data_IF_223737786107
#
_entry.id   IF_223737786107
#
_cell.length_a   1.000
_cell.length_b   1.000
_cell.length_c   1.000
_cell.angle_alpha   90.00
_cell.angle_beta   90.00
_cell.angle_gamma   90.00
#
_symmetry.space_group_name_H-M   'P 1'
#
loop_
_entity.id
_entity.type
_entity.pdbx_description
1 polymer ?
#
# COMPACT_ATOMS: atom_id res chain seq x y z
N UNK A 1 -45.70 -25.89 20.13
CA UNK A 1 -45.05 -25.67 20.83
C UNK A 1 -43.63 -25.33 20.38
N UNK A 2 -43.07 -24.11 20.25
CA UNK A 2 -42.09 -23.46 19.29
C UNK A 2 -40.46 -24.06 20.42
N UNK A 3 -39.79 -24.06 19.54
CA UNK A 3 -38.15 -24.16 19.76
C UNK A 3 -37.22 -23.73 18.45
N UNK A 4 -36.66 -23.20 19.09
CA UNK A 4 -35.31 -22.24 18.76
C UNK A 4 -35.36 -21.22 17.81
N UNK A 5 -34.81 -20.06 18.48
CA UNK A 5 -33.92 -18.85 17.90
C UNK A 5 -32.98 -18.85 18.73
N UNK A 6 -31.66 -18.64 18.58
CA UNK A 6 -30.44 -17.65 19.30
C UNK A 6 -30.49 -16.49 18.64
N UNK A 7 -30.68 -15.26 18.46
CA UNK A 7 -30.04 -14.16 18.13
C UNK A 7 -28.81 -13.91 19.00
N UNK A 8 -27.67 -13.76 18.51
CA UNK A 8 -26.38 -13.14 19.45
C UNK A 8 -26.29 -11.83 19.04
N UNK A 9 -26.50 -11.16 20.30
CA UNK A 9 -25.94 -9.99 20.74
C UNK A 9 -25.06 -9.21 19.64
N UNK A 10 -25.83 -7.82 19.64
CA UNK A 10 -24.81 -6.53 18.87
C UNK A 10 -24.62 -5.83 20.83
N UNK A 11 -22.94 -6.06 20.87
CA UNK A 11 -22.36 -5.24 22.22
C UNK A 11 -21.39 -4.12 21.29
N UNK A 12 -22.33 -2.81 21.34
CA UNK A 12 -21.01 -1.33 21.09
C UNK A 12 -20.95 -0.90 22.20
N UNK A 13 -20.00 -0.21 22.48
CA UNK A 13 -19.51 0.86 22.85
C UNK A 13 -18.74 0.31 24.47
N UNK A 14 -17.61 -0.07 24.92
CA UNK A 14 -17.31 0.27 26.19
C UNK A 14 -15.71 0.53 25.82
N UNK A 15 -15.67 2.20 25.95
CA UNK A 15 -14.69 2.88 26.68
C UNK A 15 -13.86 2.69 27.47
N UNK A 16 -12.68 1.96 27.72
CA UNK A 16 -12.28 1.19 28.75
C UNK A 16 -10.31 2.02 28.39
N UNK A 17 -9.64 1.92 29.70
CA UNK A 17 -8.57 2.95 29.61
C UNK A 17 -7.49 2.20 29.86
N UNK A 18 -6.20 2.13 29.11
CA UNK A 18 -4.92 1.79 30.18
C UNK A 18 -4.07 2.09 28.78
N UNK A 19 -2.73 2.85 29.07
CA UNK A 19 -1.89 3.63 29.10
C UNK A 19 -0.89 4.03 30.23
N UNK A 20 -0.06 2.46 30.65
CA UNK A 20 0.27 3.38 31.62
C UNK A 20 1.84 2.98 31.09
N UNK A 21 2.62 3.70 32.17
CA UNK A 21 4.08 4.14 32.17
C UNK A 21 5.53 3.87 31.57
N UNK A 22 6.06 5.27 32.14
CA UNK A 22 7.61 4.93 31.85
C UNK A 22 8.40 5.96 30.83
N UNK A 23 8.68 7.08 30.80
CA UNK A 23 9.87 7.72 30.70
C UNK A 23 10.04 9.13 31.46
N UNK A 24 10.30 9.33 32.75
CA UNK A 24 12.05 9.07 32.80
C UNK A 24 12.82 10.31 31.97
N UNK A 25 12.72 11.70 31.95
CA UNK A 25 13.28 12.78 31.89
C UNK A 25 13.77 13.65 33.22
N UNK A 26 14.87 13.01 33.88
CA UNK A 26 15.26 13.77 34.91
C UNK A 26 16.17 15.24 34.07
N UNK A 27 15.41 16.00 34.74
CA UNK A 27 16.45 17.39 34.68
C UNK A 27 16.97 17.46 35.65
N UNK A 28 18.73 17.56 35.04
CA UNK A 28 19.63 17.44 36.11
C UNK A 28 20.46 18.95 35.89
N UNK A 29 19.83 20.27 36.65
CA UNK A 29 20.76 20.94 37.59
C UNK A 29 22.29 20.93 36.92
N UNK A 30 22.92 22.18 36.66
CA UNK A 30 24.02 22.09 36.28
C UNK A 30 25.09 23.32 36.89
N UNK A 31 24.97 23.06 38.15
CA UNK A 31 26.10 24.39 38.10
C UNK A 31 27.04 25.23 37.68
N UNK A 32 27.39 26.21 37.86
CA UNK A 32 28.85 27.18 37.40
C UNK A 32 29.90 26.48 37.36
N UNK A 33 30.80 26.72 36.74
CA UNK A 33 31.95 27.56 37.23
C UNK A 33 33.06 28.40 36.29
N UNK A 34 33.13 29.62 37.23
CA UNK A 34 33.89 30.90 37.35
C UNK A 34 34.78 30.45 35.82
N UNK A 35 34.95 31.81 34.82
CA UNK A 35 35.75 32.62 34.37
C UNK A 35 36.78 33.46 34.72
N UNK A 36 38.12 33.42 35.21
CA UNK A 36 38.71 34.90 35.72
C UNK A 36 39.53 35.06 34.58
N UNK A 37 38.28 36.39 34.13
CA UNK A 37 38.74 37.22 32.39
C UNK A 37 39.71 38.52 33.68
N UNK A 38 41.06 38.92 33.27
CA UNK A 38 42.01 39.15 33.65
C UNK A 38 41.33 41.00 33.52
N UNK A 39 41.93 41.58 34.56
CA UNK A 39 42.39 42.80 34.60
C UNK A 39 43.21 43.22 34.07
N UNK A 40 43.44 44.54 32.72
CA UNK A 40 44.53 45.49 33.41
C UNK A 40 43.92 47.29 32.85
N UNK A 41 43.42 47.39 33.82
CA UNK A 41 43.55 49.50 33.33
C UNK A 41 44.19 49.91 34.59
N UNK A 42 45.51 50.58 33.96
CA UNK A 42 45.87 51.76 34.45
C UNK A 42 45.63 52.55 35.23
N UNK A 43 46.23 53.26 36.46
CA UNK A 43 45.76 53.84 37.52
C UNK A 43 47.29 55.02 37.29
N UNK A 44 47.18 56.54 37.46
CA UNK A 44 47.91 57.07 37.74
C UNK A 44 49.20 57.62 38.54
N UNK A 45 50.37 57.65 38.00
CA UNK A 45 51.65 57.64 39.27
C UNK A 45 51.07 59.26 39.79
N UNK A 46 51.66 59.11 41.35
CA UNK A 46 51.82 60.30 41.88
C UNK A 46 53.01 60.71 42.23
N UNK A 47 53.57 61.88 42.23
CA UNK A 47 54.70 62.46 42.30
C UNK A 47 55.25 62.74 44.17
N UNK A 48 56.36 62.07 44.19
CA UNK A 48 56.64 62.35 45.64
C UNK A 48 58.25 63.01 45.28
N UNK A 49 58.53 64.29 46.36
CA UNK A 49 59.88 64.88 45.92
C UNK A 49 61.24 64.70 46.54
N UNK A 50 61.92 64.44 46.27
CA UNK A 50 63.50 64.50 46.75
C UNK A 50 63.61 65.36 47.77
N UNK A 51 64.13 64.69 48.77
CA UNK A 51 65.81 65.28 49.60
C UNK A 51 66.12 64.68 50.67
N UNK A 52 68.01 64.42 50.80
CA UNK A 52 68.21 63.91 52.05
C UNK A 52 69.68 63.12 52.05
N UNK A 53 70.70 63.28 51.67
CA UNK A 53 71.70 62.51 51.73
C UNK A 53 72.09 62.88 53.18
N UNK A 54 72.86 61.91 53.71
CA UNK A 54 74.45 61.88 53.82
C UNK A 54 75.29 60.92 54.10
N UNK A 55 76.12 60.41 53.05
CA UNK A 55 77.77 60.51 53.48
C UNK A 55 78.01 58.90 53.15
N UNK A 56 78.95 58.57 52.41
CA UNK A 56 80.57 57.78 52.60
C UNK A 56 80.09 56.16 51.99
N UNK A 57 81.22 55.46 51.85
CA UNK A 57 82.63 55.66 52.04
C UNK A 57 82.88 55.13 49.86
N UNK A 58 83.69 55.70 49.07
CA UNK A 58 84.40 54.97 48.47
C UNK A 58 84.33 53.85 47.88
N UNK A 59 83.31 53.56 46.40
CA UNK A 59 83.22 51.93 46.32
C UNK A 59 84.63 51.60 46.24
N UNK A 60 85.51 50.33 46.28
CA UNK A 60 86.22 49.53 46.02
C UNK A 60 85.96 49.45 44.72
N UNK A 61 86.92 49.55 43.16
CA UNK A 61 86.85 49.02 41.87
C UNK A 61 86.34 47.11 42.22
N UNK A 62 85.24 46.61 41.43
CA UNK A 62 84.93 45.12 41.72
C UNK A 62 86.66 44.45 40.97
N UNK A 63 87.00 43.82 42.05
CA UNK A 63 87.77 42.94 41.89
C UNK A 63 87.63 41.88 40.46
N UNK A 64 88.05 41.66 39.28
CA UNK A 64 87.53 40.67 37.99
C UNK A 64 86.71 39.55 38.65
N UNK A 65 87.11 39.35 40.06
CA UNK A 65 86.30 37.94 40.20
C UNK A 65 84.98 38.13 40.69
N UNK A 66 84.90 38.89 41.49
CA UNK A 66 82.90 39.81 41.49
C UNK A 66 82.43 39.98 40.01
N UNK A 67 82.81 40.39 39.24
CA UNK A 67 82.19 40.37 37.79
C UNK A 67 82.01 39.26 37.18
N UNK A 68 83.04 38.72 37.32
CA UNK A 68 82.43 37.01 36.69
C UNK A 68 81.37 36.53 37.39
N UNK A 69 81.85 36.63 38.69
CA UNK A 69 80.66 36.10 39.24
C UNK A 69 79.37 36.80 39.25
N UNK A 70 79.45 37.91 39.04
CA UNK A 70 77.74 38.65 38.45
C UNK A 70 77.64 38.57 37.07
N UNK A 71 78.37 38.15 36.14
CA UNK A 71 77.95 37.79 34.93
C UNK A 71 77.78 36.39 34.93
N UNK A 72 77.87 35.12 36.02
CA UNK A 72 77.53 34.07 36.14
C UNK A 72 76.04 34.14 36.92
N UNK A 73 75.90 35.03 37.55
CA UNK A 73 74.79 34.63 38.38
C UNK A 73 73.40 35.62 36.94
N UNK A 74 73.73 36.39 36.23
CA UNK A 74 72.64 36.91 34.79
C UNK A 74 72.75 35.57 33.91
N UNK A 75 73.73 34.88 34.04
CA UNK A 75 73.65 33.86 32.74
C UNK A 75 72.78 32.68 33.36
N UNK A 76 73.02 32.35 34.78
CA UNK A 76 71.81 31.26 35.83
C UNK A 76 70.30 32.33 36.01
N UNK A 77 70.56 33.04 35.91
CA UNK A 77 69.43 34.01 36.12
C UNK A 77 68.61 33.55 34.70
N UNK A 78 69.09 34.37 33.75
CA UNK A 78 69.10 33.74 32.01
C UNK A 78 68.18 31.93 31.81
N UNK A 79 68.87 31.57 32.03
CA UNK A 79 69.03 30.30 32.11
C UNK A 79 67.17 29.45 33.20
N UNK A 80 67.24 30.17 33.95
CA UNK A 80 66.32 29.91 34.99
C UNK A 80 65.05 30.47 34.26
N UNK A 81 65.00 31.54 33.97
CA UNK A 81 63.68 31.89 33.31
C UNK A 81 63.91 31.31 31.64
N UNK A 82 64.69 31.12 30.92
CA UNK A 82 64.57 30.27 30.02
C UNK A 82 63.41 28.74 30.04
N UNK A 83 63.86 28.44 31.56
CA UNK A 83 63.15 26.89 31.98
C UNK A 83 62.06 26.89 32.57
N UNK A 84 61.60 28.45 32.82
CA UNK A 84 60.42 28.68 33.31
C UNK A 84 59.27 28.87 32.32
N UNK A 85 59.71 29.55 31.32
CA UNK A 85 58.53 29.55 29.91
C UNK A 85 58.81 28.28 29.60
N UNK A 86 59.83 27.68 29.65
CA UNK A 86 59.71 26.30 29.34
C UNK A 86 58.44 25.44 29.25
N UNK A 87 59.28 25.34 30.90
CA UNK A 87 58.18 24.61 32.09
C UNK A 87 56.56 24.93 31.61
N UNK A 88 55.97 26.42 31.55
CA UNK A 88 54.83 26.93 31.36
C UNK A 88 54.08 26.85 29.61
N UNK A 89 55.06 26.89 29.04
CA UNK A 89 54.40 26.19 27.57
C UNK A 89 54.38 24.78 27.62
N UNK A 90 55.34 24.15 28.52
CA UNK A 90 54.61 22.55 28.76
C UNK A 90 53.80 22.18 29.23
N UNK A 91 53.06 22.97 30.01
CA UNK A 91 52.04 23.00 31.07
C UNK A 91 50.36 23.46 30.04
N UNK A 92 50.82 24.35 28.94
CA UNK A 92 49.83 24.38 28.10
C UNK A 92 49.81 23.61 27.09
N UNK A 93 51.14 22.92 26.70
CA UNK A 93 50.53 21.96 25.47
C UNK A 93 49.72 20.85 26.40
N UNK A 94 50.15 20.43 27.53
CA UNK A 94 49.10 19.52 28.47
C UNK A 94 48.41 19.73 28.60
N UNK A 95 47.38 20.74 28.75
CA UNK A 95 45.75 21.31 28.87
C UNK A 95 45.70 21.11 27.33
N UNK A 96 46.05 21.20 26.67
CA UNK A 96 45.60 21.60 25.27
C UNK A 96 45.87 19.83 24.55
N UNK A 97 46.38 18.93 24.83
CA UNK A 97 46.45 17.80 24.81
C UNK A 97 44.83 16.81 25.51
N UNK A 98 44.64 17.25 26.57
CA UNK A 98 43.87 16.83 27.52
C UNK A 98 42.50 17.14 26.71
N UNK A 99 42.22 18.95 26.22
CA UNK A 99 41.35 19.19 25.37
C UNK A 99 41.04 18.07 24.22
N UNK A 100 41.91 18.04 23.32
CA UNK A 100 42.11 17.04 22.34
C UNK A 100 41.44 15.21 22.74
N UNK A 101 42.11 15.16 23.73
CA UNK A 101 41.58 13.70 24.33
C UNK A 101 40.19 13.37 24.66
N UNK A 102 39.69 14.89 25.03
CA UNK A 102 37.95 14.50 25.34
C UNK A 102 37.07 15.01 24.09
N UNK A 103 37.93 15.31 23.23
CA UNK A 103 37.08 15.73 22.27
C UNK A 103 37.42 14.65 21.24
N UNK A 104 38.37 13.75 21.09
CA UNK A 104 38.88 12.91 20.47
C UNK A 104 37.62 11.51 20.72
N UNK A 105 37.74 11.58 22.00
CA UNK A 105 36.41 10.65 22.85
C UNK A 105 35.46 10.70 22.26
N UNK A 106 34.62 12.16 22.54
CA UNK A 106 33.33 12.54 22.12
C UNK A 106 33.02 12.39 20.62
N UNK A 107 33.89 12.16 19.44
CA UNK A 107 33.85 11.96 17.75
C UNK A 107 33.87 10.30 18.18
N UNK A 108 34.56 9.72 18.89
CA UNK A 108 34.29 8.33 18.68
C UNK A 108 33.32 8.00 19.84
N UNK A 109 32.43 8.44 20.17
CA UNK A 109 30.84 8.25 20.75
C UNK A 109 30.17 8.59 20.20
N UNK A 110 30.22 9.79 19.08
CA UNK A 110 29.66 10.25 18.05
C UNK A 110 29.18 8.96 16.85
N UNK A 111 30.79 8.80 16.47
CA UNK A 111 30.88 7.99 14.84
C UNK A 111 30.35 6.30 15.68
N UNK A 112 30.28 5.76 16.86
CA UNK A 112 29.60 4.45 17.42
C UNK A 112 28.53 4.70 17.47
N UNK A 113 27.77 5.47 17.67
CA UNK A 113 26.18 6.27 17.99
C UNK A 113 25.69 5.93 16.22
N UNK A 114 26.07 6.91 15.37
CA UNK A 114 25.79 6.84 13.79
C UNK A 114 26.12 5.48 13.61
N UNK A 115 27.34 4.33 13.62
CA UNK A 115 26.75 3.41 13.10
C UNK A 115 25.56 2.34 13.61
N UNK A 116 25.73 2.44 14.99
CA UNK A 116 24.42 1.95 15.65
C UNK A 116 23.06 2.32 14.51
N UNK A 117 23.19 3.79 14.76
CA UNK A 117 21.53 3.86 14.07
C UNK A 117 21.73 3.69 12.80
N UNK A 118 22.72 3.54 11.89
CA UNK A 118 23.09 2.96 10.95
C UNK A 118 22.56 1.35 10.46
N UNK A 119 23.03 0.73 11.68
CA UNK A 119 22.63 -0.84 11.44
C UNK A 119 21.14 -0.96 11.65
N UNK A 120 21.08 -0.48 12.76
CA UNK A 120 19.41 -0.21 13.36
C UNK A 120 18.24 -0.06 11.90
N UNK A 121 19.03 1.36 11.38
CA UNK A 121 18.00 1.49 9.91
C UNK A 121 18.05 0.43 8.98
N UNK A 122 19.50 -0.24 8.76
CA UNK A 122 19.36 -1.07 7.71
C UNK A 122 18.91 -2.32 8.03
N UNK A 123 18.43 -2.48 9.32
CA UNK A 123 17.81 -3.98 9.76
C UNK A 123 16.01 -3.70 9.54
N UNK A 124 15.81 -2.19 10.18
CA UNK A 124 14.61 -2.49 9.98
C UNK A 124 14.41 -2.13 8.56
N UNK A 125 14.73 -1.26 7.63
CA UNK A 125 14.19 -1.62 6.30
C UNK A 125 14.71 -2.89 5.43
N UNK A 126 15.55 -3.92 6.03
CA UNK A 126 15.22 -5.46 5.80
C UNK A 126 13.79 -5.99 6.41
N UNK A 127 13.69 -5.53 7.35
CA UNK A 127 12.54 -6.36 7.96
C UNK A 127 11.17 -6.07 7.19
N UNK A 128 11.21 -4.49 6.99
CA UNK A 128 9.62 -4.11 5.95
C UNK A 128 9.60 -4.27 5.20
N UNK A 129 10.98 -4.65 4.11
CA UNK A 129 10.74 -5.26 2.91
C UNK A 129 10.19 -6.18 3.28
N UNK A 130 10.90 -7.75 3.65
CA UNK A 130 10.50 -9.20 4.67
C UNK A 130 8.80 -8.93 4.56
N UNK A 131 8.23 -8.16 5.19
CA UNK A 131 6.75 -7.66 5.81
C UNK A 131 6.29 -7.30 4.62
N UNK A 132 6.40 -6.32 3.72
CA UNK A 132 5.78 -6.09 2.37
C UNK A 132 5.62 -7.47 1.34
N UNK A 133 6.80 -8.08 1.81
CA UNK A 133 7.04 -9.62 0.49
C UNK A 133 5.80 -10.56 1.42
N UNK A 134 5.84 -10.56 2.51
CA UNK A 134 5.26 -11.47 3.12
C UNK A 134 3.73 -11.13 2.72
N UNK A 135 2.92 -9.91 3.21
CA UNK A 135 1.60 -9.22 3.38
C UNK A 135 1.21 -9.21 1.53
N UNK A 136 2.16 -9.34 0.45
CA UNK A 136 1.77 -9.51 -1.08
C UNK A 136 1.96 -11.35 -1.53
N UNK A 137 2.29 -12.04 -0.64
CA UNK A 137 1.99 -13.40 -0.69
C UNK A 137 1.20 -14.25 -0.18
N UNK A 138 0.75 -13.29 0.86
CA UNK A 138 -0.82 -13.54 1.48
C UNK A 138 -1.87 -12.96 0.74
N UNK A 139 -1.61 -11.64 0.67
CA UNK A 139 -2.74 -11.38 -0.88
C UNK A 139 -2.91 -12.18 -1.71
N UNK A 140 -1.87 -12.75 -2.33
CA UNK A 140 -1.92 -13.47 -3.45
C UNK A 140 -2.33 -15.05 -3.21
N UNK A 141 -2.94 -15.76 -1.69
CA UNK A 141 -3.29 -16.75 -1.69
C UNK A 141 -4.64 -16.32 -1.25
N UNK A 142 -5.10 -15.13 -0.88
CA UNK A 142 -6.29 -14.61 -0.56
C UNK A 142 -7.02 -14.70 -2.41
N UNK A 143 -6.12 -14.08 -3.29
CA UNK A 143 -6.84 -14.32 -4.38
C UNK A 143 -6.93 -15.03 -5.48
N UNK A 144 -5.70 -16.45 -4.99
CA UNK A 144 -6.30 -17.87 -4.99
C UNK A 144 -7.41 -18.31 -4.70
N UNK A 145 -7.12 -18.25 -3.63
CA UNK A 145 -8.62 -18.70 -3.03
C UNK A 145 -10.17 -18.55 -3.18
N UNK A 146 -10.06 -17.29 -3.34
CA UNK A 146 -11.14 -16.28 -3.96
C UNK A 146 -11.87 -16.76 -5.16
N UNK A 147 -10.94 -16.98 -5.99
CA UNK A 147 -10.88 -17.85 -7.37
C UNK A 147 -11.43 -19.14 -7.34
N UNK A 148 -10.57 -19.64 -7.03
CA UNK A 148 -11.26 -21.43 -6.34
C UNK A 148 -12.60 -21.35 -5.71
N UNK A 149 -12.90 -20.57 -5.16
CA UNK A 149 -14.61 -20.33 -4.88
C UNK A 149 -15.18 -19.59 -5.71
N UNK A 150 -14.94 -18.98 -6.66
CA UNK A 150 -15.87 -18.22 -7.74
C UNK A 150 -15.81 -19.46 -8.88
N UNK A 151 -14.89 -20.07 -8.91
CA UNK A 151 -15.05 -21.61 -9.93
C UNK A 151 -16.10 -22.44 -9.20
N UNK A 152 -15.96 -22.37 -7.75
CA UNK A 152 -17.01 -23.69 -6.99
C UNK A 152 -18.42 -22.96 -7.04
N UNK A 153 -18.80 -21.60 -6.98
CA UNK A 153 -19.54 -21.05 -7.27
C UNK A 153 -20.19 -21.03 -8.30
N UNK A 154 -19.35 -20.80 -9.78
CA UNK A 154 -19.75 -20.88 -11.20
C UNK A 154 -20.04 -22.75 -11.63
N UNK A 155 -19.68 -23.67 -10.92
CA UNK A 155 -19.90 -25.08 -11.09
C UNK A 155 -21.18 -25.48 -10.06
N UNK A 156 -21.39 -25.22 -9.37
CA UNK A 156 -22.69 -25.34 -8.87
C UNK A 156 -24.02 -24.42 -9.29
N UNK A 157 -23.75 -23.44 -9.79
CA UNK A 157 -24.60 -22.76 -10.64
C UNK A 157 -24.81 -23.05 -12.18
N UNK A 158 -23.88 -24.02 -13.12
CA UNK A 158 -23.95 -25.07 -14.31
C UNK A 158 -24.96 -26.29 -13.33
N UNK A 159 -24.53 -26.68 -12.57
CA UNK A 159 -25.44 -27.80 -12.05
C UNK A 159 -26.97 -27.88 -11.46
N UNK A 160 -26.86 -26.43 -11.13
CA UNK A 160 -28.24 -26.22 -10.12
C UNK A 160 -29.05 -25.87 -12.03
N UNK A 161 -28.52 -25.18 -12.89
CA UNK A 161 -29.33 -24.50 -14.13
C UNK A 161 -29.94 -26.19 -15.01
N UNK A 162 -28.65 -27.08 -15.33
CA UNK A 162 -28.81 -28.18 -15.60
C UNK A 162 -30.17 -28.86 -14.92
N UNK A 163 -30.38 -28.58 -13.67
CA UNK A 163 -31.38 -29.32 -12.82
C UNK A 163 -32.19 -28.56 -13.12
N UNK A 164 -32.74 -27.75 -13.31
CA UNK A 164 -33.69 -26.48 -13.61
C UNK A 164 -34.46 -26.94 -15.05
N UNK A 165 -33.40 -26.67 -16.23
CA UNK A 165 -33.70 -27.14 -17.34
C UNK A 165 -34.12 -28.69 -17.42
N UNK A 166 -34.10 -29.60 -16.66
CA UNK A 166 -34.23 -31.15 -16.63
C UNK A 166 -35.79 -31.01 -16.15
N UNK A 167 -36.36 -30.39 -14.78
CA UNK A 167 -37.43 -30.04 -14.58
C UNK A 167 -38.48 -29.53 -15.43
N UNK A 168 -38.18 -28.66 -15.69
CA UNK A 168 -38.70 -27.50 -16.71
C UNK A 168 -39.24 -28.60 -17.79
N UNK A 169 -38.23 -29.68 -18.26
CA UNK A 169 -38.44 -30.57 -19.52
C UNK A 169 -39.64 -31.55 -18.80
N UNK A 170 -39.36 -32.07 -17.26
CA UNK A 170 -40.11 -32.91 -17.24
C UNK A 170 -41.54 -32.68 -17.09
N UNK A 171 -41.52 -30.93 -16.46
CA UNK A 171 -42.74 -30.28 -15.92
C UNK A 171 -43.51 -29.98 -17.58
N UNK A 172 -43.13 -29.79 -18.96
CA UNK A 172 -43.53 -29.73 -19.76
C UNK A 172 -44.01 -30.88 -20.74
N UNK A 173 -43.71 -32.26 -20.28
CA UNK A 173 -44.03 -33.54 -20.82
C UNK A 173 -44.97 -33.97 -20.10
N UNK A 174 -45.00 -33.53 -18.69
CA UNK A 174 -46.68 -34.15 -17.22
C UNK A 174 -47.50 -33.06 -18.30
N UNK A 175 -47.36 -31.81 -18.28
CA UNK A 175 -48.88 -30.97 -18.85
C UNK A 175 -49.19 -31.42 -19.97
N UNK A 176 -48.24 -31.74 -21.00
CA UNK A 176 -48.67 -31.91 -22.44
C UNK A 176 -49.44 -33.59 -22.41
N UNK A 177 -48.82 -34.18 -21.33
CA UNK A 177 -49.72 -36.00 -21.15
C UNK A 177 -51.36 -35.37 -20.34
N UNK A 178 -50.99 -34.66 -19.80
CA UNK A 178 -52.35 -34.07 -19.01
C UNK A 178 -53.39 -33.13 -20.06
N UNK A 179 -53.23 -32.21 -20.95
CA UNK A 179 -53.28 -31.61 -21.96
C UNK A 179 -54.01 -33.19 -22.71
N UNK A 180 -53.41 -34.24 -23.25
CA UNK A 180 -54.06 -35.32 -23.72
C UNK A 180 -55.07 -36.13 -23.43
N UNK A 181 -54.58 -36.70 -21.84
CA UNK A 181 -56.00 -37.08 -20.70
C UNK A 181 -57.15 -36.17 -21.22
N UNK A 182 -57.19 -34.96 -20.24
CA UNK A 182 -58.26 -33.78 -20.93
C UNK A 182 -58.95 -34.12 -22.06
N UNK A 183 -57.94 -34.12 -23.28
CA UNK A 183 -59.13 -34.48 -25.03
C UNK A 183 -59.36 -35.41 -25.00
N UNK A 184 -58.50 -36.78 -24.39
CA UNK A 184 -58.97 -37.61 -24.89
C UNK A 184 -60.29 -38.07 -23.93
N UNK A 185 -60.28 -37.71 -22.53
CA UNK A 185 -61.83 -37.80 -21.44
C UNK A 185 -63.14 -37.15 -22.30
N UNK A 186 -62.67 -35.74 -22.92
CA UNK A 186 -63.98 -35.40 -23.48
C UNK A 186 -64.37 -35.78 -24.84
N UNK A 187 -63.06 -36.29 -25.44
CA UNK A 187 -64.22 -37.20 -27.03
C UNK A 187 -64.44 -38.45 -26.25
N UNK A 188 -64.38 -39.10 -25.12
CA UNK A 188 -64.99 -40.43 -24.40
C UNK A 188 -66.61 -39.69 -23.73
N UNK A 189 -66.45 -38.51 -23.32
CA UNK A 189 -67.50 -37.94 -22.88
C UNK A 189 -68.54 -37.92 -23.77
N UNK A 190 -68.11 -36.81 -24.90
CA UNK A 190 -68.19 -36.82 -26.37
C UNK A 190 -69.43 -37.89 -26.64
N UNK A 191 -68.63 -39.33 -27.21
CA UNK A 191 -68.58 -40.37 -27.45
C UNK A 191 -69.51 -40.92 -26.81
N UNK A 192 -69.39 -41.26 -25.35
CA UNK A 192 -70.55 -41.52 -24.90
C UNK A 192 -71.89 -41.54 -24.79
N UNK A 193 -71.97 -39.74 -24.90
CA UNK A 193 -73.52 -38.97 -25.12
C UNK A 193 -73.99 -39.04 -26.38
N UNK A 194 -72.86 -38.91 -27.41
CA UNK A 194 -73.62 -39.37 -28.68
C UNK A 194 -74.22 -40.74 -29.09
N UNK A 195 -73.78 -41.86 -28.35
CA UNK A 195 -74.07 -43.58 -28.10
C UNK A 195 -75.60 -43.66 -27.38
N UNK A 196 -75.09 -42.69 -26.17
CA UNK A 196 -76.68 -42.97 -25.31
C UNK A 196 -78.02 -42.03 -26.56
N UNK A 197 -77.50 -40.70 -27.00
CA UNK A 197 -78.87 -39.78 -27.56
C UNK A 197 -79.30 -40.53 -29.03
N UNK A 198 -77.83 -41.51 -29.43
CA UNK A 198 -78.21 -41.68 -31.33
C UNK A 198 -78.29 -43.02 -31.62
N UNK A 199 -77.49 -44.00 -30.36
CA UNK A 199 -77.19 -45.68 -30.41
C UNK A 199 -75.76 -45.13 -31.71
N UNK A 200 -75.24 -46.74 -31.88
CA UNK A 200 -74.43 -47.18 -32.33
C UNK A 200 -74.45 -46.92 -33.88
N UNK A 201 -75.12 -47.03 -34.46
CA UNK A 201 -75.40 -46.51 -35.77
C UNK A 201 -75.01 -44.78 -35.94
N UNK A 202 -75.50 -44.11 -35.03
CA UNK A 202 -75.77 -42.53 -35.72
C UNK A 202 -74.12 -41.87 -34.87
N UNK A 203 -73.65 -42.76 -34.17
CA UNK A 203 -72.17 -41.92 -33.28
C UNK A 203 -71.08 -42.31 -34.57
N UNK A 204 -71.35 -43.57 -35.91
CA UNK A 204 -70.41 -43.75 -36.73
C UNK A 204 -70.64 -42.47 -37.71
N UNK A 205 -71.21 -42.37 -37.80
CA UNK A 205 -71.20 -41.02 -38.96
C UNK A 205 -71.47 -39.50 -38.54
N UNK A 206 -71.34 -39.65 -36.78
CA UNK A 206 -71.04 -38.28 -36.58
C UNK A 206 -69.27 -38.21 -36.40
N UNK A 207 -68.99 -39.43 -35.86
CA UNK A 207 -66.99 -39.74 -36.16
C UNK A 207 -66.79 -39.55 -37.24
N UNK A 208 -66.84 -39.75 -38.23
CA UNK A 208 -66.50 -38.95 -39.85
C UNK A 208 -66.62 -38.32 -40.07
N UNK A 209 -67.59 -36.95 -39.66
CA UNK A 209 -67.72 -35.68 -40.16
C UNK A 209 -66.46 -35.01 -38.77
N UNK A 210 -66.56 -35.32 -37.63
CA UNK A 210 -65.56 -35.10 -36.54
C UNK A 210 -64.00 -35.18 -36.66
N UNK A 211 -63.67 -36.06 -37.36
CA UNK A 211 -62.14 -36.56 -38.07
C UNK A 211 -61.79 -36.26 -39.01
N UNK A 212 -63.11 -35.03 -40.08
CA UNK A 212 -62.43 -34.75 -40.66
C UNK A 212 -62.02 -32.98 -40.30
N UNK A 213 -62.97 -32.41 -39.53
CA UNK A 213 -63.02 -31.43 -39.04
C UNK A 213 -61.96 -30.90 -37.96
N UNK A 214 -61.46 -32.23 -37.05
CA UNK A 214 -60.26 -32.03 -36.69
C UNK A 214 -58.92 -31.87 -37.27
N UNK A 215 -58.50 -32.74 -38.35
CA UNK A 215 -58.03 -33.06 -39.49
C UNK A 215 -57.41 -31.34 -40.11
N UNK A 216 -58.90 -30.73 -40.66
CA UNK A 216 -58.55 -29.66 -40.47
C UNK A 216 -58.42 -28.43 -39.81
N UNK A 217 -58.83 -28.39 -38.64
CA UNK A 217 -58.18 -27.81 -37.32
C UNK A 217 -56.38 -28.37 -36.86
N UNK A 218 -56.01 -29.08 -37.17
CA UNK A 218 -54.32 -29.53 -36.97
C UNK A 218 -53.83 -28.66 -38.44
N UNK A 219 -54.24 -28.55 -39.14
CA UNK A 219 -54.02 -28.44 -40.21
C UNK A 219 -53.80 -26.67 -39.80
N UNK A 220 -54.82 -26.33 -40.06
CA UNK A 220 -54.99 -24.89 -39.54
C UNK A 220 -53.94 -24.46 -38.37
N UNK A 221 -53.50 -25.60 -37.07
CA UNK A 221 -52.92 -24.31 -36.01
C UNK A 221 -51.30 -25.06 -36.87
N UNK A 222 -50.98 -25.67 -37.75
CA UNK A 222 -49.59 -26.48 -37.98
C UNK A 222 -49.14 -25.12 -39.32
N UNK A 223 -50.08 -24.72 -39.87
CA UNK A 223 -50.40 -23.30 -40.56
C UNK A 223 -49.70 -21.93 -39.79
N UNK A 224 -50.56 -21.51 -38.83
CA UNK A 224 -50.28 -21.12 -37.46
C UNK A 224 -49.45 -20.92 -36.93
N UNK A 225 -48.37 -22.65 -36.82
CA UNK A 225 -47.26 -22.22 -35.80
C UNK A 225 -46.08 -22.07 -36.78
N UNK A 226 -46.34 -22.32 -38.53
CA UNK A 226 -45.63 -21.96 -39.61
C UNK A 226 -45.30 -20.60 -39.72
N UNK A 227 -45.82 -19.94 -39.64
CA UNK A 227 -46.27 -18.40 -39.49
C UNK A 227 -45.95 -18.02 -38.64
N UNK A 228 -45.51 -18.19 -37.51
CA UNK A 228 -45.49 -17.59 -36.18
C UNK A 228 -43.60 -17.93 -36.02
N UNK A 229 -43.68 -19.03 -36.56
CA UNK A 229 -41.78 -19.55 -36.57
C UNK A 229 -41.35 -18.59 -37.87
N UNK A 230 -41.81 -18.68 -39.03
CA UNK A 230 -41.58 -17.52 -39.86
C UNK A 230 -41.02 -15.80 -39.37
N UNK A 231 -42.49 -15.46 -38.84
CA UNK A 231 -42.39 -14.36 -38.10
C UNK A 231 -40.83 -14.00 -36.93
N UNK A 232 -41.06 -15.47 -36.20
CA UNK A 232 -39.41 -14.97 -35.43
C UNK A 232 -38.35 -15.28 -35.82
N UNK A 233 -38.54 -16.32 -36.76
CA UNK A 233 -36.95 -16.41 -37.30
C UNK A 233 -36.77 -14.88 -38.29
N UNK A 234 -37.59 -13.93 -38.93
CA UNK A 234 -37.47 -13.20 -39.53
C UNK A 234 -37.06 -11.96 -38.49
N UNK A 235 -37.67 -11.82 -37.01
CA UNK A 235 -37.28 -11.20 -36.36
C UNK A 235 -35.97 -11.05 -35.63
N UNK A 236 -35.46 -12.75 -35.52
CA UNK A 236 -34.25 -12.75 -34.74
C UNK A 236 -33.31 -12.44 -36.13
N UNK A 237 -33.70 -12.34 -37.37
CA UNK A 237 -32.49 -12.10 -38.90
C UNK A 237 -32.33 -10.61 -38.51
N UNK A 238 -33.63 -9.58 -38.20
CA UNK A 238 -33.26 -8.55 -38.01
C UNK A 238 -32.49 -8.13 -36.68
N UNK A 239 -32.64 -8.77 -35.80
CA UNK A 239 -31.62 -8.50 -34.31
C UNK A 239 -30.35 -8.99 -34.83
N UNK A 240 -30.12 -10.08 -35.41
CA UNK A 240 -28.13 -10.57 -35.92
C UNK A 240 -28.31 -9.49 -36.65
N UNK A 241 -28.67 -8.89 -37.73
CA UNK A 241 -28.31 -7.78 -38.56
C UNK A 241 -27.70 -6.70 -37.84
N UNK A 242 -29.02 -6.43 -37.12
CA UNK A 242 -28.67 -5.22 -36.28
C UNK A 242 -27.28 -4.93 -35.25
N UNK A 243 -27.08 -6.24 -34.73
CA UNK A 243 -25.83 -6.37 -34.08
C UNK A 243 -24.39 -6.65 -34.83
N UNK A 244 -24.45 -7.75 -35.75
CA UNK A 244 -23.59 -7.17 -36.81
C UNK A 244 -23.06 -5.56 -37.59
N UNK A 245 -24.43 -4.90 -37.51
CA UNK A 245 -24.17 -3.71 -38.37
C UNK A 245 -23.19 -2.54 -36.66
N UNK A 246 -23.70 -2.59 -35.94
CA UNK A 246 -23.08 -2.18 -34.52
C UNK A 246 -22.14 -2.93 -34.00
N UNK A 247 -21.34 -4.11 -34.18
CA UNK A 247 -20.31 -4.80 -34.43
C UNK A 247 -19.21 -4.01 -35.24
N UNK A 248 -19.66 -3.81 -36.61
CA UNK A 248 -19.01 -2.79 -37.72
C UNK A 248 -18.84 -1.61 -37.43
N UNK A 249 -19.84 -1.03 -36.66
CA UNK A 249 -19.09 0.56 -35.99
C UNK A 249 -18.14 0.24 -34.99
N UNK A 250 -18.25 -0.35 -34.21
CA UNK A 250 -17.31 -1.11 -33.05
C UNK A 250 -16.01 -1.12 -33.56
N UNK A 251 -15.79 -1.87 -34.49
CA UNK A 251 -14.59 -2.01 -35.03
C UNK A 251 -13.78 -1.29 -35.73
N UNK A 252 -14.59 -0.66 -36.71
CA UNK A 252 -14.20 0.84 -37.27
C UNK A 252 -13.34 1.85 -36.14
N UNK A 253 -14.40 1.83 -34.80
CA UNK A 253 -13.75 2.85 -34.19
C UNK A 253 -12.32 2.38 -33.52
N UNK A 254 -12.44 1.04 -33.62
CA UNK A 254 -11.12 0.41 -32.69
C UNK A 254 -9.85 0.77 -33.65
N UNK A 255 -9.97 0.29 -35.48
CA UNK A 255 -9.50 0.80 -36.08
C UNK A 255 -8.85 2.39 -35.87
N UNK A 256 -9.37 3.02 -36.02
CA UNK A 256 -9.29 4.18 -35.78
C UNK A 256 -8.81 4.57 -34.67
N UNK A 257 -8.73 4.18 -33.82
CA UNK A 257 -8.03 4.24 -32.55
C UNK A 257 -6.86 3.60 -32.51
N UNK A 258 -6.74 2.83 -32.88
CA UNK A 258 -5.47 1.99 -33.54
C UNK A 258 -4.43 2.68 -34.10
N UNK A 259 -4.75 3.10 -34.96
CA UNK A 259 -4.11 3.90 -35.79
C UNK A 259 -3.69 5.08 -35.31
N UNK A 260 -4.35 5.84 -34.69
CA UNK A 260 -4.05 7.03 -33.68
C UNK A 260 -3.10 6.98 -33.02
N UNK A 261 -2.97 5.55 -31.94
CA UNK A 261 -1.75 5.24 -30.95
C UNK A 261 -1.20 4.80 -31.41
N UNK A 262 -1.00 4.03 -33.15
CA UNK A 262 0.27 3.87 -33.94
C UNK A 262 0.90 4.88 -34.24
N UNK A 263 0.86 6.20 -34.17
CA UNK A 263 0.87 7.50 -34.89
C UNK A 263 1.47 8.46 -33.51
N UNK A 264 1.10 8.09 -32.51
CA UNK A 264 1.34 8.64 -30.86
C UNK A 264 2.79 7.88 -30.77
N UNK A 265 3.07 6.65 -30.79
CA UNK A 265 3.96 5.70 -30.74
C UNK A 265 5.58 6.40 -32.02
N UNK A 266 4.51 6.14 -33.17
CA UNK A 266 5.38 6.60 -33.83
C UNK A 266 6.57 7.73 -33.78
N UNK A 267 5.36 9.19 -32.85
CA UNK A 267 6.09 10.49 -32.45
C UNK A 267 7.19 9.88 -31.49
N UNK A 268 6.44 9.68 -30.48
CA UNK A 268 7.31 8.54 -29.29
C UNK A 268 8.78 8.40 -29.58
N UNK A 269 8.45 7.22 -30.49
CA UNK A 269 9.83 6.84 -30.88
C UNK A 269 10.65 8.34 -31.82
N UNK A 270 10.31 8.89 -32.40
CA UNK A 270 10.90 10.00 -33.04
C UNK A 270 11.72 10.96 -31.94
N UNK A 271 11.18 11.11 -31.04
CA UNK A 271 11.15 12.44 -29.38
C UNK A 271 12.05 11.48 -29.06
N UNK A 272 12.30 9.89 -28.93
CA UNK A 272 13.49 9.15 -28.06
C UNK A 272 14.55 9.05 -29.26
N UNK A 273 14.49 9.12 -30.37
CA UNK A 273 15.82 9.41 -31.00
C UNK A 273 16.55 10.28 -31.49
N UNK A 274 15.45 11.28 -31.48
CA UNK A 274 16.16 12.98 -31.20
C UNK A 274 16.51 13.01 -29.96
N UNK A 275 16.29 12.62 -28.67
CA UNK A 275 17.03 12.77 -27.45
C UNK A 275 18.45 11.55 -27.20
N UNK A 276 18.41 10.26 -28.55
CA UNK A 276 19.92 9.76 -28.10
C UNK A 276 20.82 10.34 -29.46
N UNK A 277 20.29 11.10 -30.32
CA UNK A 277 21.23 12.07 -30.71
C UNK A 277 21.71 13.20 -30.67
N UNK A 278 21.63 13.71 -28.87
CA UNK A 278 21.57 14.76 -28.14
C UNK A 278 22.70 13.97 -27.23
N UNK A 279 22.78 13.07 -27.10
CA UNK A 279 23.68 12.52 -25.88
C UNK A 279 25.16 11.88 -27.04
#
# INVERSE_FOLDING_TARGET
>A
QPTRTPTSSASGGTAGPSGSASASGGEMSSSEPGTPAQTPLVAPVIPTPSLGSPGAPPVPSPTKEEENLRAQVRDLEEKLETLKIKRNEDKAKLKELEKYKIQLEQVQEWKSKMQEQQADLQKRLKEAKKEAKDALEAKERYMEEMADTADAIEMATLDKEMAEERAESLQQEVDSLKEKVEYLTMDLEILKHEIEEKGSDGAASSYQVKQLEEQNARLKEALVRMRDLSASEKQEHVKLQKQMEKKNTELESLRQQREKLQEEVKQAEKTVDELKEQV
#
